data_IF_557275007577
#
_entry.id   IF_557275007577
#
_cell.length_a   1.000
_cell.length_b   1.000
_cell.length_c   1.000
_cell.angle_alpha   90.00
_cell.angle_beta   90.00
_cell.angle_gamma   90.00
#
_symmetry.space_group_name_H-M   'P 1'
#
loop_
_entity.id
_entity.type
_entity.pdbx_description
1 polymer ?
#
# COMPACT_ATOMS: atom_id res chain seq x y z
N UNK A 1 -23.06 -42.46 51.28
CA UNK A 1 -22.33 -42.46 50.57
C UNK A 1 -21.02 -43.21 50.95
N UNK A 2 -20.19 -43.90 50.39
CA UNK A 2 -19.74 -44.62 51.24
C UNK A 2 -17.92 -43.74 51.26
N UNK A 3 -16.79 -44.05 51.69
CA UNK A 3 -15.59 -43.42 51.15
C UNK A 3 -14.54 -44.10 50.19
N UNK A 4 -15.49 -45.29 49.68
CA UNK A 4 -14.73 -46.17 48.82
C UNK A 4 -15.37 -46.45 47.53
N UNK A 5 -16.17 -45.43 47.18
CA UNK A 5 -16.96 -45.02 46.23
C UNK A 5 -16.32 -43.43 45.96
N UNK A 6 -15.93 -42.78 46.73
CA UNK A 6 -14.88 -41.32 46.89
C UNK A 6 -13.75 -41.54 45.64
N UNK A 7 -13.26 -42.70 46.51
CA UNK A 7 -11.89 -43.18 46.07
C UNK A 7 -11.96 -43.71 44.08
N UNK A 8 -12.94 -44.19 44.28
CA UNK A 8 -13.43 -44.79 42.70
C UNK A 8 -13.22 -43.30 41.72
N UNK A 9 -14.04 -42.39 41.81
CA UNK A 9 -14.58 -41.51 41.32
C UNK A 9 -12.72 -40.70 41.09
N UNK A 10 -12.43 -40.51 42.31
CA UNK A 10 -11.10 -39.76 41.91
C UNK A 10 -9.79 -40.40 41.66
N UNK A 11 -9.53 -41.98 41.32
CA UNK A 11 -8.66 -42.50 40.68
C UNK A 11 -9.57 -42.28 39.25
N UNK A 12 -11.44 -42.61 38.52
CA UNK A 12 -10.86 -42.36 37.44
C UNK A 12 -11.24 -41.43 36.60
N UNK A 13 -10.97 -40.13 37.54
CA UNK A 13 -11.05 -38.53 36.99
C UNK A 13 -9.96 -38.43 36.28
N UNK A 14 -8.28 -38.66 37.08
CA UNK A 14 -7.18 -38.64 36.99
C UNK A 14 -6.44 -39.57 35.56
N UNK A 15 -6.86 -40.43 35.81
CA UNK A 15 -7.16 -41.20 33.96
C UNK A 15 -7.41 -40.32 32.79
N UNK A 16 -8.28 -40.29 32.89
CA UNK A 16 -9.26 -38.67 31.74
C UNK A 16 -8.43 -37.82 31.74
N UNK A 17 -8.23 -36.90 32.34
CA UNK A 17 -7.36 -35.70 32.38
C UNK A 17 -6.03 -36.42 31.98
N UNK A 18 -5.04 -37.55 32.11
CA UNK A 18 -3.90 -38.30 31.76
C UNK A 18 -4.24 -38.36 30.35
N UNK A 19 -5.38 -38.86 29.94
CA UNK A 19 -4.85 -39.44 28.47
C UNK A 19 -5.49 -38.32 27.41
N UNK A 20 -6.35 -37.35 27.86
CA UNK A 20 -6.55 -36.07 26.96
C UNK A 20 -4.76 -35.26 27.09
N UNK A 21 -4.49 -35.09 27.89
CA UNK A 21 -2.96 -34.69 27.83
C UNK A 21 -1.89 -34.86 27.01
N UNK A 22 -2.18 -36.20 27.08
CA UNK A 22 -0.91 -36.91 26.28
C UNK A 22 -1.33 -36.80 24.33
N UNK A 23 -2.52 -36.76 24.34
CA UNK A 23 -3.45 -36.87 22.70
C UNK A 23 -2.89 -35.17 22.37
N UNK A 24 -3.44 -33.92 23.24
CA UNK A 24 -3.44 -32.59 23.34
C UNK A 24 -1.84 -32.42 22.65
N UNK A 25 -1.07 -33.25 23.42
CA UNK A 25 0.60 -32.16 23.43
C UNK A 25 1.40 -33.23 22.15
N UNK A 26 0.52 -34.40 21.77
CA UNK A 26 1.31 -34.61 20.72
C UNK A 26 0.54 -33.93 19.33
N UNK A 27 -0.70 -33.31 19.37
CA UNK A 27 -1.46 -33.10 18.10
C UNK A 27 -0.95 -31.29 18.15
N UNK A 28 -0.29 -30.64 19.35
CA UNK A 28 0.39 -29.44 19.20
C UNK A 28 1.94 -29.53 18.79
N UNK A 29 2.80 -30.82 19.28
CA UNK A 29 3.75 -30.74 18.22
C UNK A 29 4.06 -30.84 17.11
N UNK A 30 3.11 -31.74 17.07
CA UNK A 30 3.02 -31.95 14.68
C UNK A 30 2.31 -30.48 14.66
N UNK A 31 1.83 -29.57 15.06
CA UNK A 31 1.33 -28.28 14.52
C UNK A 31 2.58 -27.46 14.93
N UNK A 32 3.44 -27.21 15.76
CA UNK A 32 4.61 -26.75 15.85
C UNK A 32 5.88 -27.27 14.99
N UNK A 33 5.76 -28.80 14.59
CA UNK A 33 6.58 -28.94 14.04
C UNK A 33 6.35 -28.15 12.15
N UNK A 34 5.22 -28.64 11.95
CA UNK A 34 4.48 -27.87 11.05
C UNK A 34 4.81 -26.82 10.96
N UNK A 35 4.41 -25.69 11.31
CA UNK A 35 5.12 -24.49 11.38
C UNK A 35 6.76 -24.15 11.51
N UNK A 36 7.29 -24.83 11.39
CA UNK A 36 8.62 -24.95 11.82
C UNK A 36 8.87 -25.67 10.17
N UNK A 37 8.05 -26.31 9.76
CA UNK A 37 8.97 -26.66 7.86
C UNK A 37 8.11 -25.77 7.12
N UNK A 38 7.19 -24.83 7.61
CA UNK A 38 6.64 -23.29 6.85
C UNK A 38 7.72 -22.83 6.87
N UNK A 39 8.06 -22.06 7.89
CA UNK A 39 9.12 -20.90 8.34
C UNK A 39 10.37 -21.55 7.41
N UNK A 40 11.12 -22.70 7.90
CA UNK A 40 12.08 -22.98 6.91
C UNK A 40 11.87 -22.79 5.33
N UNK A 41 10.52 -23.45 4.71
CA UNK A 41 10.32 -23.11 3.88
C UNK A 41 10.59 -21.70 2.80
N UNK A 42 9.49 -20.75 3.94
CA UNK A 42 9.55 -19.19 3.32
C UNK A 42 11.31 -18.84 3.78
N UNK A 43 11.78 -19.76 4.75
CA UNK A 43 13.39 -18.32 4.94
C UNK A 43 14.43 -19.03 3.46
N UNK A 44 13.72 -20.17 2.88
CA UNK A 44 14.42 -20.91 1.98
C UNK A 44 14.13 -19.72 0.35
N UNK A 45 13.01 -19.64 0.40
CA UNK A 45 12.48 -18.76 -0.59
C UNK A 45 13.03 -17.31 -0.71
N UNK A 46 12.68 -16.46 0.79
CA UNK A 46 13.43 -15.38 0.32
C UNK A 46 15.02 -15.45 0.45
N UNK A 47 15.48 -16.46 1.01
CA UNK A 47 17.39 -16.42 0.61
C UNK A 47 17.42 -16.39 -1.24
N UNK A 48 16.61 -17.21 -1.69
CA UNK A 48 16.80 -17.57 -2.94
C UNK A 48 16.18 -15.96 -4.11
N UNK A 49 15.27 -15.60 -3.14
CA UNK A 49 15.10 -13.98 -3.48
C UNK A 49 16.12 -13.10 -3.68
N UNK A 50 16.99 -13.09 -2.57
CA UNK A 50 17.83 -11.93 -2.36
C UNK A 50 18.84 -12.05 -2.77
N UNK A 51 19.59 -13.22 -3.44
CA UNK A 51 20.53 -14.18 -4.53
C UNK A 51 20.41 -13.24 -5.58
N UNK A 52 19.19 -13.16 -6.00
CA UNK A 52 19.01 -12.76 -7.46
C UNK A 52 19.27 -10.84 -7.33
N UNK A 53 18.92 -10.62 -6.06
CA UNK A 53 18.64 -9.44 -6.13
C UNK A 53 20.16 -8.73 -5.78
N UNK A 54 21.13 -9.23 -5.65
CA UNK A 54 22.66 -9.29 -5.60
C UNK A 54 23.10 -9.01 -7.07
N UNK A 55 23.13 -10.33 -7.87
CA UNK A 55 23.48 -10.06 -8.98
C UNK A 55 23.18 -8.99 -10.15
N UNK A 56 22.19 -8.19 -9.65
CA UNK A 56 21.76 -6.84 -10.64
C UNK A 56 22.73 -5.56 -10.03
N UNK A 57 22.98 -5.92 -9.17
CA UNK A 57 23.66 -4.45 -8.50
C UNK A 57 24.87 -4.66 -8.64
N UNK A 58 25.68 -4.49 -9.62
CA UNK A 58 27.04 -4.03 -10.09
C UNK A 58 26.98 -3.68 -11.62
N UNK A 59 26.91 -2.46 -11.65
CA UNK A 59 27.53 -1.91 -12.76
C UNK A 59 27.44 0.27 -12.36
N UNK A 60 28.39 -0.05 -11.64
CA UNK A 60 28.65 1.49 -11.31
C UNK A 60 30.08 2.19 -12.55
N UNK A 61 29.43 2.99 -13.26
CA UNK A 61 30.24 3.50 -14.17
C UNK A 61 29.39 4.89 -14.71
N UNK A 62 30.30 5.62 -13.93
CA UNK A 62 30.75 7.10 -14.39
C UNK A 62 30.16 8.10 -15.62
N UNK A 63 29.34 8.59 -15.54
CA UNK A 63 29.32 10.10 -16.41
C UNK A 63 30.07 10.69 -16.92
N UNK A 64 30.18 10.62 -18.40
CA UNK A 64 31.12 11.74 -19.09
C UNK A 64 30.02 12.59 -19.48
N UNK A 65 30.29 13.76 -19.18
CA UNK A 65 29.84 15.19 -20.16
C UNK A 65 30.57 15.11 -20.99
N UNK A 66 30.49 15.38 -22.56
CA UNK A 66 31.11 16.33 -23.60
C UNK A 66 30.23 15.79 -25.01
N UNK A 67 29.40 16.60 -25.38
CA UNK A 67 29.17 16.68 -26.48
C UNK A 67 29.91 15.98 -27.40
N UNK A 68 29.55 15.55 -28.97
CA UNK A 68 30.07 15.87 -30.29
C UNK A 68 28.69 15.66 -30.82
N UNK A 69 28.40 17.20 -31.24
CA UNK A 69 27.34 17.64 -32.24
C UNK A 69 27.50 16.74 -33.52
N UNK A 70 26.97 15.72 -34.01
CA UNK A 70 26.75 15.33 -35.64
C UNK A 70 25.80 15.85 -36.29
N UNK A 71 25.87 16.21 -37.18
CA UNK A 71 24.64 16.80 -38.29
C UNK A 71 24.12 15.77 -39.05
N UNK A 72 22.64 15.32 -38.78
CA UNK A 72 21.64 14.95 -39.42
C UNK A 72 19.80 15.82 -39.47
N UNK A 73 19.66 16.22 -40.78
CA UNK A 73 18.53 17.07 -41.04
C UNK A 73 17.68 16.42 -40.38
N UNK A 74 16.48 16.82 -39.31
CA UNK A 74 15.23 16.54 -39.28
C UNK A 74 14.76 16.94 -40.30
N UNK A 75 13.99 16.51 -41.30
CA UNK A 75 12.22 16.40 -41.74
C UNK A 75 11.61 17.49 -40.99
N UNK A 76 11.12 18.90 -41.49
CA UNK A 76 10.23 18.92 -40.76
C UNK A 76 8.63 18.55 -41.00
N UNK A 77 8.69 17.91 -39.50
CA UNK A 77 7.08 17.97 -39.69
C UNK A 77 6.36 18.66 -39.40
N UNK A 78 5.25 19.16 -40.01
CA UNK A 78 4.31 20.75 -40.06
C UNK A 78 3.51 20.36 -39.21
N UNK A 79 3.81 21.03 -37.70
CA UNK A 79 2.56 20.82 -36.66
C UNK A 79 2.10 21.71 -37.55
N UNK A 80 0.50 21.26 -37.58
CA UNK A 80 -0.69 22.61 -38.39
C UNK A 80 -0.69 23.34 -37.05
N UNK A 81 -0.59 24.60 -37.46
CA UNK A 81 -0.82 26.35 -36.44
C UNK A 81 -1.94 25.94 -35.89
N UNK A 82 -1.72 26.29 -34.61
CA UNK A 82 -3.22 26.46 -33.83
C UNK A 82 -3.79 27.77 -33.95
N UNK A 83 -5.31 27.41 -34.75
CA UNK A 83 -6.02 28.30 -34.81
C UNK A 83 -6.50 28.88 -33.39
N UNK A 84 -6.68 29.86 -33.39
CA UNK A 84 -7.42 31.09 -31.65
C UNK A 84 -8.62 30.97 -32.54
N UNK A 85 -9.54 30.59 -31.75
CA UNK A 85 -11.30 31.06 -31.51
C UNK A 85 -11.24 32.17 -31.08
N UNK A 86 -12.00 33.19 -32.16
CA UNK A 86 -12.98 34.52 -32.40
C UNK A 86 -13.95 34.63 -31.59
N UNK A 87 -14.75 33.36 -30.74
CA UNK A 87 -15.82 34.11 -30.61
C UNK A 87 -15.81 34.91 -29.24
N UNK A 88 -16.21 36.15 -29.50
CA UNK A 88 -16.59 37.03 -28.27
C UNK A 88 -17.10 36.03 -27.13
N UNK A 89 -16.85 35.83 -26.11
CA UNK A 89 -17.74 36.17 -25.13
C UNK A 89 -17.88 37.33 -24.20
N UNK A 90 -19.38 37.62 -24.09
CA UNK A 90 -19.55 38.26 -23.06
C UNK A 90 -19.64 38.19 -21.49
N UNK A 91 -19.50 36.75 -21.06
CA UNK A 91 -19.77 36.20 -20.11
C UNK A 91 -18.09 35.29 -20.17
N UNK A 92 -16.72 35.97 -19.74
CA UNK A 92 -15.89 35.28 -18.91
C UNK A 92 -15.91 33.75 -18.57
N UNK A 93 -15.95 32.90 -19.14
CA UNK A 93 -16.52 31.62 -18.30
C UNK A 93 -14.88 32.12 -17.16
N UNK A 94 -15.37 31.72 -16.05
CA UNK A 94 -14.60 31.71 -14.83
C UNK A 94 -14.22 29.95 -15.09
N UNK A 95 -12.90 29.62 -15.56
CA UNK A 95 -12.27 28.53 -15.35
C UNK A 95 -12.08 29.02 -14.18
N UNK A 96 -12.77 28.06 -13.44
CA UNK A 96 -12.12 27.90 -11.74
C UNK A 96 -10.94 28.08 -12.27
N UNK A 97 -9.91 28.79 -11.60
CA UNK A 97 -8.97 28.68 -11.35
C UNK A 97 -8.75 27.93 -9.77
N UNK A 98 -7.99 26.83 -10.40
CA UNK A 98 -7.71 26.23 -9.10
C UNK A 98 -8.44 26.17 -7.75
N UNK A 99 -9.36 25.91 -7.05
CA UNK A 99 -9.81 26.00 -5.87
C UNK A 99 -8.10 26.48 -4.95
N UNK A 100 -8.44 27.28 -4.20
CA UNK A 100 -7.42 27.86 -3.12
C UNK A 100 -6.53 26.65 -2.69
N UNK A 101 -5.01 27.23 -3.44
CA UNK A 101 -4.42 25.48 -3.03
C UNK A 101 -4.35 25.52 -1.52
N UNK A 102 -5.18 24.83 -0.51
CA UNK A 102 -5.19 24.18 0.75
C UNK A 102 -3.64 23.53 1.05
N UNK A 103 -2.92 24.27 2.27
CA UNK A 103 -2.03 23.06 1.77
C UNK A 103 -1.91 21.65 2.67
N UNK A 104 -2.53 20.76 1.05
CA UNK A 104 -2.57 19.80 1.27
C UNK A 104 -1.00 19.08 1.98
N UNK A 105 -1.32 18.40 3.10
CA UNK A 105 -0.19 16.96 3.09
C UNK A 105 -0.16 16.36 2.22
N UNK A 106 0.64 15.76 1.97
CA UNK A 106 0.25 14.27 1.01
C UNK A 106 0.75 12.82 1.79
N UNK A 107 -0.21 11.86 1.79
CA UNK A 107 0.22 10.66 1.84
C UNK A 107 0.22 9.13 1.12
N UNK A 108 0.61 8.48 0.92
CA UNK A 108 0.83 7.61 0.49
C UNK A 108 0.27 6.37 0.92
N UNK A 109 -1.17 5.67 -0.10
CA UNK A 109 -1.47 4.77 0.16
C UNK A 109 -1.31 3.78 -0.78
N UNK A 110 -1.24 2.66 0.36
CA UNK A 110 -0.95 1.23 -1.03
C UNK A 110 -1.48 -0.49 -0.31
N UNK A 111 -1.40 -1.20 -0.93
CA UNK A 111 -1.78 -2.60 -1.13
C UNK A 111 -3.50 -2.40 -0.90
N UNK A 112 -4.31 -2.06 -1.77
CA UNK A 112 -5.51 -2.15 -2.00
C UNK A 112 -5.83 -2.89 -3.39
N UNK A 113 -6.45 -3.84 -3.55
CA UNK A 113 -7.42 -4.85 -4.60
C UNK A 113 -7.25 -3.44 -5.67
N UNK A 114 -7.16 -4.22 -6.55
CA UNK A 114 -7.68 -3.00 -8.39
C UNK A 114 -9.00 -2.77 -8.59
N UNK A 115 -10.17 -3.24 -7.64
CA UNK A 115 -11.29 -2.66 -7.71
C UNK A 115 -11.84 -1.99 -6.46
N UNK A 116 -10.42 -0.67 -5.79
CA UNK A 116 -11.06 0.33 -5.54
C UNK A 116 -10.73 1.30 -5.99
N UNK A 117 -11.97 2.45 -5.70
CA UNK A 117 -12.02 3.72 -6.81
C UNK A 117 -11.49 4.79 -5.80
N UNK A 118 -11.07 6.19 -6.19
CA UNK A 118 -10.73 7.00 -5.91
C UNK A 118 -11.58 7.49 -4.46
N UNK A 119 -12.88 7.10 -5.20
CA UNK A 119 -13.96 7.80 -3.94
C UNK A 119 -14.61 6.71 -2.70
N UNK A 120 -14.09 5.47 -2.74
CA UNK A 120 -14.09 4.73 -1.63
C UNK A 120 -12.66 5.00 -0.73
N UNK A 121 -11.51 5.21 -1.41
CA UNK A 121 -10.18 6.01 -0.02
C UNK A 121 -10.61 7.10 0.00
N UNK A 122 -11.34 7.89 -0.78
CA UNK A 122 -12.12 9.28 -0.15
C UNK A 122 -12.38 9.29 1.03
N UNK A 123 -13.48 7.33 1.43
CA UNK A 123 -14.40 7.86 2.25
C UNK A 123 -13.86 7.32 3.44
N UNK A 124 -12.84 6.26 3.29
CA UNK A 124 -11.79 5.36 4.06
C UNK A 124 -11.34 6.61 4.93
N UNK A 125 -10.59 7.26 4.43
CA UNK A 125 -9.36 8.77 4.93
C UNK A 125 -10.49 9.99 5.40
N UNK A 126 -11.70 9.99 5.27
CA UNK A 126 -12.57 10.59 5.86
C UNK A 126 -13.02 10.25 7.34
N UNK A 127 -13.20 8.95 7.39
CA UNK A 127 -13.90 8.17 8.42
C UNK A 127 -12.44 8.26 9.64
N UNK A 128 -11.42 7.02 8.93
CA UNK A 128 -10.27 7.30 9.77
C UNK A 128 -9.35 8.57 10.14
N UNK A 129 -9.64 9.46 10.00
CA UNK A 129 -9.27 10.50 10.46
C UNK A 129 -10.37 11.76 10.72
N UNK A 130 -11.64 11.30 10.87
CA UNK A 130 -12.86 11.97 11.26
C UNK A 130 -12.44 13.77 10.76
N UNK A 131 -12.34 13.63 9.27
CA UNK A 131 -12.83 14.91 8.64
C UNK A 131 -13.97 15.08 8.05
N UNK A 132 -13.99 16.61 8.41
CA UNK A 132 -15.16 17.44 8.42
C UNK A 132 -15.78 17.08 6.49
N UNK A 133 -16.70 17.17 6.52
CA UNK A 133 -17.69 17.35 5.14
C UNK A 133 -16.88 18.06 4.18
N UNK A 134 -16.84 19.45 4.67
CA UNK A 134 -16.54 20.53 4.36
C UNK A 134 -14.85 20.24 4.13
N UNK A 135 -13.91 19.54 4.28
CA UNK A 135 -12.47 20.13 4.35
C UNK A 135 -11.96 18.73 3.41
N UNK A 136 -10.85 19.68 2.29
CA UNK A 136 -10.79 19.70 1.11
C UNK A 136 -9.81 18.41 0.80
N UNK A 137 -10.28 16.99 0.34
CA UNK A 137 -9.54 15.48 0.11
C UNK A 137 -9.40 15.12 -1.15
N UNK A 138 -8.00 15.61 -1.35
CA UNK A 138 -7.63 14.74 -2.66
C UNK A 138 -7.22 13.48 -2.66
N UNK A 139 -7.83 13.08 -3.68
CA UNK A 139 -6.88 11.77 -3.43
C UNK A 139 -6.81 11.00 -5.14
N UNK A 140 -5.94 10.75 -6.02
CA UNK A 140 -5.08 10.59 -6.60
C UNK A 140 -4.71 8.67 -6.77
N UNK A 141 -5.42 7.88 -7.80
CA UNK A 141 -4.82 6.80 -8.04
C UNK A 141 -3.56 7.17 -8.71
N UNK A 142 -2.08 6.23 -8.58
CA UNK A 142 -1.38 5.97 -8.88
C UNK A 142 -0.57 4.68 -9.74
N UNK A 143 -0.83 5.21 -10.85
CA UNK A 143 -0.10 3.52 -11.97
C UNK A 143 0.61 4.49 -13.16
N UNK A 144 1.34 3.41 -13.97
CA UNK A 144 1.94 3.56 -14.95
C UNK A 144 1.13 3.79 -16.21
N UNK A 145 1.07 4.92 -17.34
CA UNK A 145 0.06 5.03 -17.89
C UNK A 145 0.63 4.18 -18.68
N UNK A 146 -1.05 3.69 -19.24
CA UNK A 146 -0.83 2.55 -20.25
C UNK A 146 -0.68 1.24 -19.65
N UNK A 147 -0.80 1.00 -18.47
CA UNK A 147 -1.13 -0.34 -17.86
C UNK A 147 -2.53 -0.85 -17.35
N UNK A 148 -3.09 -2.08 -17.84
CA UNK A 148 -4.27 -2.30 -17.33
C UNK A 148 -4.57 -1.93 -15.73
N UNK A 149 -5.58 -1.88 -15.18
CA UNK A 149 -5.45 -1.73 -13.55
C UNK A 149 -5.95 -3.42 -13.12
N UNK A 150 -6.89 -4.18 -14.05
CA UNK A 150 -7.34 -5.46 -13.77
C UNK A 150 -5.81 -6.40 -13.67
N UNK A 151 -4.72 -6.19 -14.14
CA UNK A 151 -3.08 -6.63 -14.41
C UNK A 151 -2.84 -6.49 -12.95
N UNK A 152 -3.18 -5.47 -11.91
CA UNK A 152 -1.62 -5.01 -10.97
C UNK A 152 -2.42 -5.97 -9.55
N UNK A 153 -1.17 -6.40 -9.14
CA UNK A 153 -1.64 -6.78 -7.52
C UNK A 153 -2.34 -6.55 -6.07
N UNK A 154 -1.67 -4.84 -6.38
CA UNK A 154 -2.08 -3.66 -5.89
C UNK A 154 -2.21 -2.42 -6.32
N UNK A 155 -3.35 -1.66 -5.97
CA UNK A 155 -3.22 0.02 -6.39
C UNK A 155 -2.41 0.60 -5.22
N UNK A 156 -1.34 1.72 -5.96
CA UNK A 156 -1.41 2.55 -4.68
C UNK A 156 -2.02 4.40 -5.13
N UNK A 157 -2.22 5.15 -3.95
CA UNK A 157 -3.04 5.95 -3.86
C UNK A 157 -2.03 7.58 -3.08
N UNK A 158 -2.34 8.37 -3.81
CA UNK A 158 -1.78 9.81 -3.32
C UNK A 158 -2.71 10.37 -2.79
N UNK A 159 -2.94 10.60 -1.39
CA UNK A 159 -4.21 11.44 -0.77
C UNK A 159 -3.63 12.55 -0.03
N UNK A 160 -4.35 13.79 -0.50
CA UNK A 160 -4.12 14.97 0.03
C UNK A 160 -4.86 15.40 1.17
N UNK A 161 -4.65 15.48 2.36
CA UNK A 161 -5.71 15.94 3.46
C UNK A 161 -4.87 17.49 3.83
N UNK A 162 -6.26 18.14 4.78
CA UNK A 162 -5.15 19.44 5.33
C UNK A 162 -3.84 18.99 6.49
N UNK A 163 -3.20 20.11 5.94
CA UNK A 163 -1.96 20.10 7.22
C UNK A 163 -2.25 19.96 8.87
N UNK A 164 -3.24 20.07 9.10
CA UNK A 164 -4.04 20.05 10.07
C UNK A 164 -3.65 18.27 10.82
N UNK A 165 -4.24 17.56 9.91
CA UNK A 165 -4.12 16.14 9.84
C UNK A 165 -3.08 15.14 9.73
N UNK A 166 -2.08 15.82 10.04
CA UNK A 166 -0.27 15.55 9.48
C UNK A 166 -0.21 14.23 10.31
N UNK A 167 -0.18 14.87 11.55
CA UNK A 167 0.05 14.08 12.93
C UNK A 167 -1.11 12.71 13.25
N UNK A 168 -2.00 13.00 12.60
CA UNK A 168 -3.25 11.68 12.82
C UNK A 168 -3.14 10.59 11.39
N UNK A 169 -2.87 11.65 10.04
CA UNK A 169 -2.05 10.53 9.26
C UNK A 169 -1.10 9.25 9.24
N UNK A 170 -0.16 10.17 10.30
CA UNK A 170 1.04 9.24 10.46
C UNK A 170 0.90 8.16 11.84
N UNK A 171 -0.31 8.50 12.30
CA UNK A 171 -0.27 7.74 13.58
C UNK A 171 -0.91 6.17 12.67
N UNK A 172 -0.28 5.04 13.27
CA UNK A 172 -1.29 3.53 12.67
C UNK A 172 -2.56 3.48 13.38
N UNK A 173 -2.48 3.83 14.01
CA UNK A 173 -3.98 3.50 14.87
C UNK A 173 -5.47 3.88 14.39
N UNK A 174 -5.09 4.79 13.69
CA UNK A 174 -6.29 5.67 12.74
C UNK A 174 -6.36 4.89 11.33
N UNK A 175 -5.73 4.26 10.79
CA UNK A 175 -5.84 3.22 9.66
C UNK A 175 -5.77 1.73 10.08
N UNK A 176 -6.89 1.14 8.84
CA UNK A 176 -7.29 -0.26 8.95
C UNK A 176 -5.78 -1.00 8.97
N UNK A 177 -6.29 -2.65 9.58
CA UNK A 177 -4.91 -3.40 9.45
C UNK A 177 -4.75 -4.11 8.15
N UNK A 178 -3.30 -3.88 8.16
CA UNK A 178 -2.45 -4.09 6.73
C UNK A 178 -2.26 -3.34 5.57
N UNK A 179 -2.97 -1.99 6.10
CA UNK A 179 -2.53 -1.07 5.29
C UNK A 179 -1.59 -0.47 5.01
N UNK A 180 -0.19 -0.45 4.17
CA UNK A 180 0.79 0.22 4.15
C UNK A 180 0.65 1.78 3.35
N UNK A 181 1.19 2.83 5.33
CA UNK A 181 1.41 3.99 4.77
C UNK A 181 2.41 4.82 5.08
N UNK A 182 2.25 6.02 4.36
CA UNK A 182 4.42 7.04 4.38
C UNK A 182 3.67 8.21 4.18
N UNK A 183 4.85 8.96 4.26
CA UNK A 183 4.66 10.22 3.93
C UNK A 183 4.87 10.37 2.68
N UNK A 184 4.47 11.28 1.92
CA UNK A 184 4.50 11.59 0.52
C UNK A 184 5.78 12.61 -0.09
N UNK A 185 6.43 12.20 -0.32
CA UNK A 185 8.05 13.38 -0.82
C UNK A 185 7.87 13.55 -2.17
N UNK A 186 7.86 14.57 -2.33
CA UNK A 186 7.87 14.83 -3.66
C UNK A 186 9.37 15.67 -3.73
N UNK A 187 10.23 14.38 -4.74
CA UNK A 187 11.64 14.74 -5.16
C UNK A 187 12.17 15.37 -5.62
N UNK A 188 11.03 16.62 -6.33
CA UNK A 188 11.14 17.64 -6.75
C UNK A 188 11.56 18.72 -6.35
N UNK A 189 12.54 19.03 -6.16
CA UNK A 189 13.31 20.35 -5.69
C UNK A 189 14.41 20.61 -6.53
#
# INVERSE_FOLDING_TARGET
MCDDCAKLFLNGHFRLIAKGHDEGNSEIADAVKTMQNEITKLTSTVIAFTEKVAENSASTTTWPSKRPRDSETPTKVSIPSASRGTKAMTTVPVLASSAEQDDLWYIWLSSFPPSVTEDDIRLMVKECLSVDDDDPIAVKMLMKKGVDISTLTSITFKVGVSRDYRELSLDPSNWPEGLVFREFVDMNN
#
